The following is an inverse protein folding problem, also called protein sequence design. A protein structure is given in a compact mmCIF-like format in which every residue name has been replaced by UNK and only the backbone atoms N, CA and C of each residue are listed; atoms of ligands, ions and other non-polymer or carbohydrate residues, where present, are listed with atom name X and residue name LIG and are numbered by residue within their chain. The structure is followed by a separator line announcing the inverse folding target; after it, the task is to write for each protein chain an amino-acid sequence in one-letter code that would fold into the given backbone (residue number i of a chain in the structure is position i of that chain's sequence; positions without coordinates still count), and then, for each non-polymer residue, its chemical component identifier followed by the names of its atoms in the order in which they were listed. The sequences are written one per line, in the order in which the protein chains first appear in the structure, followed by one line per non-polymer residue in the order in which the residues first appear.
data_IF_524541688621
#
_entry.id   IF_524541688621
#
_cell.length_a   1.000
_cell.length_b   1.000
_cell.length_c   1.000
_cell.angle_alpha   90.00
_cell.angle_beta   90.00
_cell.angle_gamma   90.00
#
_symmetry.space_group_name_H-M   'P 1'
#
loop_
_entity.id
_entity.type
_entity.pdbx_description
1 polymer ?
#
# COMPACT_ATOMS: atom_id res chain seq x y z
N UNK A 1 18.74 -21.28 29.70
CA UNK A 1 18.77 -21.29 27.93
C UNK A 1 19.50 -21.74 27.11
N UNK A 2 19.36 -22.78 26.74
CA UNK A 2 20.35 -23.11 25.59
C UNK A 2 21.14 -22.58 24.34
N UNK A 3 21.93 -22.37 24.08
CA UNK A 3 22.96 -21.11 23.07
C UNK A 3 21.61 -21.44 21.94
N UNK A 4 21.27 -22.67 21.37
CA UNK A 4 20.28 -22.77 20.23
C UNK A 4 19.11 -21.70 20.47
N UNK A 5 18.41 -21.35 21.52
CA UNK A 5 17.61 -20.64 21.68
C UNK A 5 17.46 -19.13 21.48
N UNK A 6 18.95 -18.82 21.69
CA UNK A 6 19.01 -17.03 21.83
C UNK A 6 19.62 -17.32 20.38
N UNK A 7 20.43 -17.84 19.91
CA UNK A 7 20.61 -18.19 18.05
C UNK A 7 19.27 -18.05 17.31
N UNK A 8 17.96 -18.65 17.51
CA UNK A 8 17.05 -18.60 16.82
C UNK A 8 16.18 -17.09 17.17
N UNK A 9 16.50 -16.43 18.38
CA UNK A 9 15.56 -14.92 18.91
C UNK A 9 16.00 -14.20 17.91
N UNK A 10 17.56 -14.57 17.69
CA UNK A 10 18.11 -13.09 17.19
C UNK A 10 18.30 -13.19 15.67
N UNK A 11 18.01 -14.28 15.08
CA UNK A 11 17.61 -14.35 13.68
C UNK A 11 16.27 -14.05 13.34
N UNK A 12 15.28 -14.27 14.24
CA UNK A 12 13.84 -14.22 14.09
C UNK A 12 14.26 -12.40 13.91
N UNK A 13 14.44 -11.45 15.21
CA UNK A 13 14.34 -10.14 14.85
C UNK A 13 15.49 -9.50 14.05
N UNK A 14 16.60 -10.36 13.17
CA UNK A 14 16.78 -9.90 12.55
C UNK A 14 15.84 -9.53 11.13
N UNK A 15 15.40 -10.91 11.13
CA UNK A 15 14.36 -10.93 9.64
C UNK A 15 13.46 -9.78 9.78
N UNK A 16 12.41 -9.58 10.81
CA UNK A 16 11.83 -8.70 10.80
C UNK A 16 12.19 -7.14 10.90
N UNK A 17 13.58 -7.04 11.50
CA UNK A 17 14.09 -5.71 11.17
C UNK A 17 13.97 -5.21 9.69
N UNK A 18 14.48 -6.98 9.09
CA UNK A 18 15.33 -6.06 7.26
C UNK A 18 13.71 -6.01 6.68
N UNK A 19 12.79 -6.86 7.31
CA UNK A 19 11.63 -6.94 6.14
C UNK A 19 10.60 -5.28 6.68
N UNK A 20 11.31 -4.99 7.24
CA UNK A 20 10.21 -3.02 8.42
C UNK A 20 10.93 -2.78 7.31
N UNK A 21 12.33 -2.61 7.08
CA UNK A 21 13.04 -1.80 6.38
C UNK A 21 13.11 -1.33 4.67
N UNK A 22 12.69 -2.99 3.88
CA UNK A 22 12.43 -2.90 2.87
C UNK A 22 11.10 -2.23 2.74
N UNK A 23 9.80 -2.35 3.28
CA UNK A 23 8.91 -1.46 3.41
C UNK A 23 8.72 -0.21 2.95
N UNK A 24 9.77 0.39 3.28
CA UNK A 24 9.76 1.83 3.56
C UNK A 24 10.86 2.50 2.66
N UNK A 25 11.56 2.01 1.74
CA UNK A 25 11.87 1.86 0.45
C UNK A 25 11.85 2.15 -1.30
N UNK A 26 10.24 2.16 -1.21
CA UNK A 26 9.67 2.22 -2.32
C UNK A 26 8.45 3.07 -2.02
N UNK A 27 8.80 4.31 -1.94
CA UNK A 27 8.02 5.42 -2.95
C UNK A 27 8.65 6.59 -3.29
N UNK A 28 8.41 6.59 -4.97
CA UNK A 28 8.29 7.52 -5.45
C UNK A 28 9.41 8.21 -5.80
N UNK A 29 8.95 9.43 -6.99
CA UNK A 29 8.41 8.67 -8.36
C UNK A 29 9.33 9.29 -9.43
N UNK A 30 9.01 8.68 -10.74
CA UNK A 30 9.71 8.65 -12.21
C UNK A 30 8.72 9.34 -12.60
N UNK A 31 9.29 10.90 -13.02
CA UNK A 31 8.41 12.15 -13.56
C UNK A 31 8.53 12.11 -15.04
N UNK A 32 7.18 11.33 -14.78
CA UNK A 32 6.17 11.65 -16.09
C UNK A 32 4.68 11.71 -16.09
N UNK A 33 4.69 13.24 -15.88
CA UNK A 33 3.25 13.73 -16.17
C UNK A 33 2.35 12.75 -16.53
N UNK A 34 1.15 12.54 -15.97
CA UNK A 34 0.23 11.31 -16.65
C UNK A 34 -0.95 11.94 -17.45
N UNK A 35 -0.82 13.17 -16.97
CA UNK A 35 -1.41 13.85 -18.10
C UNK A 35 -1.22 15.03 -19.12
N UNK A 36 -0.91 15.30 -20.05
CA UNK A 36 -0.76 16.42 -20.90
C UNK A 36 -1.71 17.24 -20.95
N UNK A 37 -1.87 18.77 -20.37
CA UNK A 37 -2.90 19.95 -20.39
C UNK A 37 -3.71 19.50 -21.72
N UNK A 38 -4.88 18.83 -22.14
CA UNK A 38 -5.68 19.07 -23.04
C UNK A 38 -6.59 19.98 -22.77
N UNK A 39 -6.37 21.35 -22.96
CA UNK A 39 -7.34 22.64 -22.47
C UNK A 39 -8.17 22.75 -23.54
N UNK A 40 -9.06 21.61 -23.79
CA UNK A 40 -10.26 22.32 -25.29
C UNK A 40 -11.60 23.36 -24.22
N UNK A 41 -11.63 24.41 -24.17
CA UNK A 41 -12.21 25.25 -23.74
C UNK A 41 -13.71 25.01 -24.11
N UNK A 42 -14.38 24.36 -23.95
CA UNK A 42 -15.45 23.77 -24.30
C UNK A 42 -16.18 23.89 -23.18
N UNK A 43 -17.42 25.38 -22.87
CA UNK A 43 -18.11 25.43 -21.56
C UNK A 43 -19.27 23.57 -21.08
N UNK A 44 -18.88 22.96 -21.62
CA UNK A 44 -19.83 21.56 -22.02
C UNK A 44 -18.45 20.33 -22.04
N UNK A 45 -18.72 19.52 -20.88
CA UNK A 45 -17.67 18.13 -21.18
C UNK A 45 -18.46 16.97 -20.77
N UNK A 46 -19.16 16.55 -22.55
CA UNK A 46 -19.72 15.38 -22.49
C UNK A 46 -18.80 13.96 -22.78
N UNK A 47 -18.41 13.89 -21.49
CA UNK A 47 -17.70 12.68 -20.98
C UNK A 47 -18.11 11.30 -21.01
N UNK A 48 -17.91 10.62 -22.35
CA UNK A 48 -18.44 9.23 -22.59
C UNK A 48 -17.38 8.68 -22.30
N UNK A 49 -17.14 7.14 -21.84
CA UNK A 49 -15.66 6.62 -21.94
C UNK A 49 -16.60 5.22 -22.16
N UNK A 50 -16.80 4.59 -22.94
CA UNK A 50 -16.88 2.83 -22.88
C UNK A 50 -16.35 1.97 -22.15
N UNK A 51 -14.83 2.28 -22.11
CA UNK A 51 -13.99 1.82 -21.57
C UNK A 51 -13.26 2.34 -20.44
N UNK A 52 -13.43 1.55 -19.12
CA UNK A 52 -13.05 2.11 -18.14
C UNK A 52 -11.57 2.93 -17.65
N UNK A 53 -10.85 4.03 -17.81
CA UNK A 53 -9.30 4.38 -17.82
C UNK A 53 -9.67 5.17 -16.66
N UNK A 54 -9.20 4.60 -15.23
CA UNK A 54 -9.27 4.91 -13.71
C UNK A 54 -7.81 6.02 -14.18
N UNK A 55 -8.04 6.94 -12.88
CA UNK A 55 -7.05 7.73 -12.63
C UNK A 55 -7.41 8.82 -11.45
N UNK A 56 -6.62 9.08 -11.04
CA UNK A 56 -6.04 9.51 -9.34
C UNK A 56 -6.00 10.83 -9.60
N UNK A 57 -6.99 11.82 -9.12
CA UNK A 57 -6.52 13.02 -8.76
C UNK A 57 -6.10 13.88 -7.52
N UNK A 58 -5.46 14.72 -7.80
CA UNK A 58 -4.93 15.19 -6.61
C UNK A 58 -5.62 15.49 -5.10
N UNK A 59 -7.16 15.65 -5.76
CA UNK A 59 -8.24 15.66 -4.83
C UNK A 59 -8.90 14.18 -3.69
N UNK A 60 -7.78 12.84 -4.41
CA UNK A 60 -8.07 11.72 -3.94
C UNK A 60 -9.77 10.88 -4.70
N UNK A 61 -10.14 11.64 -5.37
CA UNK A 61 -11.40 11.29 -6.04
C UNK A 61 -10.44 10.54 -7.44
N UNK A 62 -10.88 8.88 -7.34
CA UNK A 62 -10.39 8.18 -9.10
C UNK A 62 -12.26 8.47 -9.95
N UNK A 63 -11.13 9.19 -11.13
CA UNK A 63 -11.96 9.57 -11.98
C UNK A 63 -11.90 8.47 -13.10
N UNK A 64 -13.27 8.19 -13.83
CA UNK A 64 -13.38 6.69 -13.98
C UNK A 64 -12.76 6.78 -15.86
N UNK A 65 -12.85 7.91 -16.70
CA UNK A 65 -12.81 8.45 -17.86
C UNK A 65 -11.81 8.81 -18.14
N UNK A 66 -10.34 8.96 -17.06
CA UNK A 66 -8.85 9.18 -17.13
C UNK A 66 -9.14 10.74 -17.39
N UNK A 67 -7.75 11.30 -17.80
CA UNK A 67 -7.53 12.48 -17.99
C UNK A 67 -8.63 13.33 -18.62
N UNK A 68 -8.99 13.09 -19.55
CA UNK A 68 -10.22 14.07 -19.69
C UNK A 68 -11.54 14.20 -18.78
N UNK A 69 -11.63 13.21 -18.11
CA UNK A 69 -12.71 13.31 -16.70
C UNK A 69 -12.69 14.57 -15.56
N UNK A 70 -11.06 14.12 -15.37
CA UNK A 70 -10.24 14.86 -14.07
C UNK A 70 -10.03 16.53 -14.60
N UNK A 71 -9.80 16.75 -15.97
CA UNK A 71 -9.29 17.86 -16.55
C UNK A 71 -10.92 18.28 -16.64
N UNK A 72 -11.82 18.18 -16.92
CA UNK A 72 -13.18 18.80 -17.00
C UNK A 72 -14.23 19.32 -15.08
N UNK A 73 -13.45 18.20 -14.21
CA UNK A 73 -13.92 18.49 -13.14
C UNK A 73 -12.30 19.59 -12.49
N UNK A 74 -11.65 20.35 -13.04
CA UNK A 74 -10.72 21.23 -12.78
C UNK A 74 -9.58 20.29 -12.06
N UNK A 75 -9.71 18.81 -11.93
CA UNK A 75 -8.75 18.54 -10.99
C UNK A 75 -7.45 17.98 -11.81
N UNK A 76 -6.01 18.10 -11.30
CA UNK A 76 -5.06 17.33 -11.51
C UNK A 76 -4.79 15.87 -11.36
N UNK A 77 -4.98 14.96 -12.09
CA UNK A 77 -4.12 13.89 -12.02
C UNK A 77 -2.51 13.41 -11.22
N UNK A 78 -2.74 13.08 -9.93
CA UNK A 78 -1.55 12.52 -9.08
C UNK A 78 -1.38 11.21 -10.04
N UNK A 79 -1.74 10.42 -10.37
CA UNK A 79 -1.35 9.24 -10.86
C UNK A 79 -2.15 8.29 -11.69
N UNK A 80 -1.96 7.32 -12.83
CA UNK A 80 -2.72 6.75 -13.54
C UNK A 80 -2.87 5.47 -12.61
N UNK A 81 -4.56 4.83 -13.02
CA UNK A 81 -5.08 3.82 -11.66
C UNK A 81 -5.98 4.76 -10.50
N UNK A 82 -6.61 3.72 -9.68
CA UNK A 82 -7.39 4.26 -8.90
C UNK A 82 -6.82 5.09 -7.61
N UNK A 83 -7.48 5.69 -6.87
CA UNK A 83 -6.68 6.44 -5.91
C UNK A 83 -6.59 5.35 -4.82
N UNK A 84 -5.84 5.11 -4.03
CA UNK A 84 -5.67 4.81 -3.00
C UNK A 84 -6.72 5.18 -1.90
N UNK A 85 -7.91 4.52 -2.08
CA UNK A 85 -9.07 4.32 -0.67
C UNK A 85 -8.44 4.03 0.53
N UNK A 86 -7.95 4.76 1.14
CA UNK A 86 -7.09 4.84 2.60
C UNK A 86 -5.79 3.81 2.54
N UNK A 87 -4.65 5.16 2.29
CA UNK A 87 -3.50 4.41 2.67
C UNK A 87 -2.76 6.17 3.35
N UNK A 88 -2.90 6.75 4.20
CA UNK A 88 -2.19 7.29 4.58
C UNK A 88 -1.43 5.87 5.57
N UNK A 89 -0.58 5.32 5.26
CA UNK A 89 0.03 4.22 5.70
C UNK A 89 -1.17 3.11 6.35
N UNK A 90 -0.05 1.85 6.39
CA UNK A 90 -0.83 0.99 7.10
C UNK A 90 -2.45 -0.35 6.78
N UNK A 91 -2.63 -0.19 5.63
CA UNK A 91 -3.73 -0.79 4.98
C UNK A 91 -3.38 -2.10 5.05
N UNK A 92 -2.23 -2.86 5.15
CA UNK A 92 -1.75 -4.19 6.19
C UNK A 92 -1.99 -4.24 7.58
N UNK A 93 -2.31 -3.54 8.31
CA UNK A 93 -2.59 -3.45 9.98
C UNK A 93 -3.89 -4.07 10.45
N UNK A 94 -4.73 -3.57 9.82
CA UNK A 94 -6.42 -4.36 10.67
C UNK A 94 -6.51 -5.48 10.79
N UNK A 95 -6.29 -6.51 9.57
CA UNK A 95 -7.03 -7.67 9.68
C UNK A 95 -5.45 -8.74 9.98
N UNK A 96 -4.13 -7.93 9.58
CA UNK A 96 -2.85 -8.97 10.03
C UNK A 96 -2.56 -8.65 11.41
N UNK A 97 -3.28 -7.58 11.86
CA UNK A 97 -2.19 -7.50 13.91
C UNK A 97 -2.75 -8.49 14.55
N UNK A 98 -3.94 -9.06 14.34
CA UNK A 98 -4.37 -10.32 14.81
C UNK A 98 -4.18 -11.75 14.53
N UNK A 99 -3.33 -11.77 13.72
CA UNK A 99 -3.12 -12.83 12.78
C UNK A 99 -1.52 -13.04 13.23
N UNK A 100 -1.02 -11.79 13.26
CA UNK A 100 0.76 -11.54 13.77
C UNK A 100 0.86 -12.46 14.84
N UNK A 101 -0.11 -11.39 16.13
CA UNK A 101 0.05 -11.74 17.52
C UNK A 101 -0.49 -13.51 17.68
N UNK A 102 -1.33 -14.11 17.12
CA UNK A 102 -1.49 -15.43 16.97
C UNK A 102 -0.63 -16.55 16.66
N UNK A 103 0.01 -16.20 15.85
CA UNK A 103 1.13 -17.14 14.98
C UNK A 103 2.63 -16.33 15.92
N UNK A 104 2.51 -15.48 16.58
CA UNK A 104 4.07 -15.24 17.32
C UNK A 104 3.39 -16.54 18.58
N UNK A 105 2.26 -16.13 19.36
CA UNK A 105 1.98 -16.45 20.56
C UNK A 105 2.16 -18.02 20.20
N UNK A 106 1.53 -19.14 19.24
CA UNK A 106 1.64 -20.25 18.82
C UNK A 106 3.33 -21.11 18.36
N UNK A 107 4.09 -19.69 18.32
CA UNK A 107 5.89 -20.10 18.00
C UNK A 107 6.18 -19.74 19.26
N UNK A 108 5.66 -19.47 20.51
CA UNK A 108 6.37 -19.11 21.84
C UNK A 108 5.92 -20.18 22.46
N UNK A 109 5.08 -20.85 22.22
CA UNK A 109 3.76 -21.76 22.93
C UNK A 109 4.71 -23.06 22.11
N UNK A 110 4.57 -23.54 21.33
CA UNK A 110 5.62 -24.77 20.73
C UNK A 110 7.02 -24.57 20.49
N UNK A 111 7.88 -23.81 21.32
CA UNK A 111 9.26 -23.75 21.42
C UNK A 111 8.96 -24.29 23.13
N UNK A 112 8.69 -23.73 23.80
CA UNK A 112 8.16 -24.09 25.64
C UNK A 112 7.81 -25.46 25.53
N UNK A 113 7.15 -26.15 24.68
CA UNK A 113 6.69 -27.69 24.93
C UNK A 113 8.07 -28.18 24.17
N UNK A 114 8.46 -28.01 23.14
CA UNK A 114 9.67 -28.43 22.80
C UNK A 114 10.90 -28.57 23.96
N UNK A 115 11.25 -27.26 24.32
CA UNK A 115 12.69 -27.20 25.48
C UNK A 115 11.70 -27.71 26.55
N UNK A 116 10.89 -28.28 26.83
CA UNK A 116 10.33 -29.16 27.91
C UNK A 116 10.42 -27.52 29.74
N UNK A 117 10.23 -26.61 29.17
CA UNK A 117 9.86 -25.54 30.26
C UNK A 117 8.17 -25.23 30.67
N UNK A 118 7.47 -25.92 29.82
CA UNK A 118 6.55 -26.37 30.48
C UNK A 118 5.36 -27.32 31.10
#
# INVERSE_FOLDING_TARGET
MSPAARAFFLALFLFFATSIHLSNAKLEATDNDPCPTLSDGSRSCPINCFRPDPVCGENGVTYWCGCPDAACAGVRVAKSGYCEVGNSGNGLLSGQAFLLIHIVWLIILGFSVLCGLL
#
